data_IF_180790188701
#
_entry.id   IF_180790188701
#
_cell.length_a   1.000
_cell.length_b   1.000
_cell.length_c   1.000
_cell.angle_alpha   90.00
_cell.angle_beta   90.00
_cell.angle_gamma   90.00
#
_symmetry.space_group_name_H-M   'P 1'
#
loop_
_entity.id
_entity.type
_entity.pdbx_description
1 polymer ?
#
# COMPACT_ATOMS: atom_id res chain seq x y z
N UNK A 1 34.59 -5.53 0.11
CA UNK A 1 33.94 -4.60 -0.87
C UNK A 1 33.81 -4.83 -2.36
N UNK A 2 33.21 -5.19 -3.13
CA UNK A 2 33.59 -4.83 -4.96
C UNK A 2 32.48 -3.16 -4.41
N UNK A 3 33.68 -2.39 -5.33
CA UNK A 3 33.16 -0.92 -5.70
C UNK A 3 32.08 -1.05 -6.48
N UNK A 4 30.88 -1.09 -6.51
CA UNK A 4 29.99 -0.36 -7.06
C UNK A 4 30.03 0.22 -8.17
N UNK A 5 29.38 0.18 -9.35
CA UNK A 5 30.08 0.70 -10.07
C UNK A 5 28.93 2.25 -10.09
N UNK A 6 29.38 3.23 -10.48
CA UNK A 6 29.77 4.59 -10.10
C UNK A 6 29.07 5.67 -11.36
N UNK A 7 28.31 4.99 -12.70
CA UNK A 7 27.69 5.44 -13.37
C UNK A 7 26.35 4.83 -14.40
N UNK A 8 25.40 4.26 -13.04
CA UNK A 8 24.05 3.84 -13.54
C UNK A 8 23.06 5.00 -12.85
N UNK A 9 22.50 5.05 -13.65
CA UNK A 9 20.75 5.57 -13.73
C UNK A 9 20.34 5.18 -12.22
N UNK A 10 20.35 5.47 -11.46
CA UNK A 10 19.86 5.11 -9.72
C UNK A 10 18.26 4.42 -9.94
N UNK A 11 17.98 3.45 -9.61
CA UNK A 11 16.85 2.62 -9.98
C UNK A 11 15.95 2.77 -8.75
N UNK A 12 14.79 3.67 -8.94
CA UNK A 12 13.55 3.85 -7.95
C UNK A 12 13.00 2.42 -7.41
N UNK A 13 12.54 2.59 -5.91
CA UNK A 13 11.91 1.73 -5.38
C UNK A 13 10.87 1.86 -4.96
N UNK A 14 9.77 1.48 -4.85
CA UNK A 14 8.23 1.69 -4.65
C UNK A 14 8.22 1.01 -3.48
N UNK A 15 7.33 1.97 -2.15
CA UNK A 15 7.00 1.19 -0.71
C UNK A 15 5.31 1.51 -0.52
N UNK A 16 5.13 0.22 -0.14
CA UNK A 16 3.69 1.25 -0.10
C UNK A 16 3.52 1.11 1.65
N UNK A 17 2.29 2.26 2.16
CA UNK A 17 2.04 2.36 3.42
C UNK A 17 0.50 1.93 3.64
N UNK A 18 0.87 0.97 4.12
CA UNK A 18 -0.65 0.04 3.95
C UNK A 18 -1.18 0.41 5.66
N UNK A 19 -2.48 -0.16 6.14
CA UNK A 19 -3.04 -0.74 7.36
C UNK A 19 -4.07 0.25 7.49
N UNK A 20 -5.05 -0.18 8.55
CA UNK A 20 -6.10 0.21 8.75
C UNK A 20 -6.23 1.73 9.47
N UNK A 21 -7.45 2.72 9.05
CA UNK A 21 -7.57 3.68 9.38
C UNK A 21 -7.32 3.82 10.93
N UNK A 22 -6.35 5.35 10.86
CA UNK A 22 -6.35 5.76 12.52
C UNK A 22 -5.22 5.08 12.57
N UNK A 23 -4.33 4.54 12.00
CA UNK A 23 -2.79 3.45 12.61
C UNK A 23 -1.43 5.03 11.97
N UNK A 24 -2.00 5.42 11.46
CA UNK A 24 -1.06 6.86 11.26
C UNK A 24 -0.25 6.79 9.91
N UNK A 25 -0.78 6.10 9.22
CA UNK A 25 0.26 5.88 7.72
C UNK A 25 0.46 7.28 7.31
N UNK A 26 -0.32 8.33 6.76
CA UNK A 26 0.01 9.30 6.02
C UNK A 26 0.82 10.27 6.95
N UNK A 27 0.47 10.56 8.45
CA UNK A 27 1.40 10.65 9.04
C UNK A 27 2.66 10.48 9.42
N UNK A 28 3.07 8.85 9.43
CA UNK A 28 4.28 8.51 9.12
C UNK A 28 4.91 8.78 7.32
N UNK A 29 4.28 8.27 6.10
CA UNK A 29 4.41 8.58 5.11
C UNK A 29 5.03 10.80 4.97
N UNK A 30 4.14 11.10 5.99
CA UNK A 30 4.75 13.14 6.26
C UNK A 30 6.47 12.76 6.58
N UNK A 31 6.25 12.35 7.45
CA UNK A 31 7.04 12.28 8.45
C UNK A 31 8.47 11.34 7.88
N UNK A 32 8.58 10.52 6.96
CA UNK A 32 9.53 9.76 6.06
C UNK A 32 9.87 11.15 5.53
N UNK A 33 8.95 11.43 4.23
CA UNK A 33 9.26 12.58 3.65
C UNK A 33 9.64 13.71 3.84
N UNK A 34 9.40 14.35 5.01
CA UNK A 34 10.34 15.29 5.88
C UNK A 34 11.66 15.34 6.35
N UNK A 35 12.09 14.06 6.67
CA UNK A 35 13.16 13.38 6.99
C UNK A 35 14.48 13.48 6.05
N UNK A 36 13.59 13.04 4.43
CA UNK A 36 14.00 12.87 3.43
C UNK A 36 14.24 14.25 2.72
N UNK A 37 13.69 15.36 3.21
CA UNK A 37 13.93 16.81 2.56
C UNK A 37 13.00 16.51 1.42
N UNK A 38 11.98 15.70 1.37
CA UNK A 38 10.98 15.95 0.50
C UNK A 38 9.80 16.41 1.44
N UNK A 39 9.28 17.41 -0.26
CA UNK A 39 7.71 17.77 -0.21
C UNK A 39 6.53 16.49 -0.01
N UNK A 40 5.62 16.51 1.03
CA UNK A 40 4.52 15.52 0.94
C UNK A 40 3.45 16.68 0.62
N UNK A 41 2.80 16.14 0.07
CA UNK A 41 1.13 16.89 -0.71
C UNK A 41 0.22 15.95 0.34
N UNK A 42 -0.45 15.96 1.42
CA UNK A 42 -1.13 15.48 2.13
C UNK A 42 -2.65 15.53 1.27
N UNK A 43 -3.31 14.42 0.91
CA UNK A 43 -5.01 14.75 0.22
C UNK A 43 -5.72 14.33 1.09
N UNK A 44 -6.03 14.52 2.40
CA UNK A 44 -7.09 14.32 3.25
C UNK A 44 -8.42 15.08 2.77
N UNK A 45 -9.22 13.88 2.26
CA UNK A 45 -10.58 13.80 1.37
C UNK A 45 -11.59 15.18 2.74
N UNK A 46 -12.50 15.54 2.46
CA UNK A 46 -13.58 16.31 3.13
C UNK A 46 -14.08 15.47 4.02
N UNK A 47 -14.03 13.81 4.10
CA UNK A 47 -14.44 13.28 5.04
C UNK A 47 -13.02 13.06 5.82
N UNK A 48 -12.20 13.75 6.16
CA UNK A 48 -11.25 13.89 7.25
C UNK A 48 -10.46 12.33 7.11
N UNK A 49 -10.72 11.25 5.85
CA UNK A 49 -9.64 10.42 5.71
C UNK A 49 -9.29 10.23 4.21
N UNK A 50 -8.42 9.65 4.54
CA UNK A 50 -7.32 9.06 2.37
C UNK A 50 -8.38 8.40 1.73
N UNK A 51 -8.99 8.73 0.86
CA UNK A 51 -10.07 8.19 -0.56
C UNK A 51 -9.13 7.99 -1.07
N UNK A 52 -7.86 8.16 -1.55
CA UNK A 52 -7.24 7.70 -2.76
C UNK A 52 -5.64 7.40 -2.60
N UNK A 53 -5.14 6.01 -2.70
CA UNK A 53 -3.52 6.15 -2.99
C UNK A 53 -2.79 7.48 -3.58
N UNK A 54 -2.22 8.16 -3.09
CA UNK A 54 -1.01 9.27 -2.97
C UNK A 54 0.42 8.48 -2.94
N UNK A 55 0.92 9.01 -4.14
CA UNK A 55 2.19 9.14 -4.68
C UNK A 55 2.99 10.00 -3.91
N UNK A 56 4.20 10.13 -3.10
CA UNK A 56 5.59 10.81 -2.88
C UNK A 56 6.55 10.57 -3.00
N UNK A 57 7.27 10.90 -3.80
CA UNK A 57 8.87 11.02 -3.94
C UNK A 57 9.60 11.58 -3.20
N UNK A 58 10.88 10.57 -2.52
CA UNK A 58 11.48 11.02 -1.42
C UNK A 58 12.93 10.38 -1.95
N UNK A 59 14.33 11.45 -1.57
CA UNK A 59 15.47 10.97 -1.81
C UNK A 59 16.34 10.53 -0.45
N UNK A 60 16.56 9.40 -0.20
CA UNK A 60 17.49 9.46 1.21
C UNK A 60 19.03 8.62 1.04
N UNK A 61 20.22 9.72 1.57
CA UNK A 61 21.34 8.65 1.68
C UNK A 61 21.57 8.68 0.04
N UNK A 62 21.21 9.33 -1.17
CA UNK A 62 21.24 9.34 -2.80
C UNK A 62 20.69 7.84 -2.86
N UNK A 63 19.47 7.46 -2.41
CA UNK A 63 18.60 6.19 -3.03
C UNK A 63 16.98 6.78 -3.07
N UNK A 64 16.70 6.57 -4.22
CA UNK A 64 15.49 7.43 -4.50
C UNK A 64 14.36 6.34 -3.89
N UNK A 65 13.14 6.76 -3.41
CA UNK A 65 11.92 5.94 -3.31
C UNK A 65 10.59 6.57 -3.80
N UNK A 66 9.23 6.35 -3.85
CA UNK A 66 8.05 6.86 -4.18
C UNK A 66 7.31 5.75 -3.26
N UNK A 67 7.25 6.89 -2.24
CA UNK A 67 5.90 6.43 -0.70
C UNK A 67 4.76 5.97 -1.76
N UNK A 68 3.69 5.30 -1.49
CA UNK A 68 2.39 4.96 -1.60
C UNK A 68 1.54 5.04 -0.31
N UNK A 69 1.04 6.17 -0.07
CA UNK A 69 0.26 6.03 0.89
C UNK A 69 -1.31 5.79 0.78
N UNK A 70 -1.60 4.17 0.92
CA UNK A 70 -2.82 4.28 0.54
C UNK A 70 -4.20 4.40 1.86
N UNK A 71 -4.98 4.31 1.43
CA UNK A 71 -6.58 4.30 2.01
C UNK A 71 -6.42 3.41 3.08
N UNK A 72 -7.12 3.20 4.51
CA UNK A 72 -7.01 2.24 5.11
C UNK A 72 -8.37 1.82 5.40
N UNK A 73 -9.20 2.73 5.26
CA UNK A 73 -10.81 1.85 5.22
C UNK A 73 -11.19 0.92 4.01
N UNK A 74 -11.86 -0.09 4.90
CA UNK A 74 -11.99 -1.05 3.95
C UNK A 74 -13.31 -0.56 2.59
N UNK A 75 -13.97 0.48 2.55
CA UNK A 75 -14.65 0.84 1.60
C UNK A 75 -13.66 1.33 0.59
N UNK A 76 -12.68 1.70 0.64
CA UNK A 76 -11.54 2.31 0.08
C UNK A 76 -10.30 1.13 -0.58
N UNK A 77 -10.41 0.19 0.04
CA UNK A 77 -9.13 -0.70 -0.12
C UNK A 77 -8.78 -1.48 -1.63
N UNK A 78 -9.75 -0.97 -2.59
CA UNK A 78 -10.06 -1.63 -4.08
C UNK A 78 -8.85 -0.27 -4.84
N UNK A 79 -8.44 1.00 -4.40
CA UNK A 79 -7.95 1.81 -5.06
C UNK A 79 -6.41 1.40 -4.85
N UNK A 80 -6.21 0.62 -3.49
CA UNK A 80 -4.71 0.00 -2.68
C UNK A 80 -4.64 -1.24 -3.69
N UNK A 81 -5.57 -1.82 -3.69
CA UNK A 81 -5.17 -3.43 -4.39
C UNK A 81 -4.84 -3.68 -5.45
N UNK A 82 -5.13 -2.32 -6.23
CA UNK A 82 -4.21 -2.20 -7.79
C UNK A 82 -3.20 -1.67 -7.93
N UNK A 83 -2.27 -1.16 -6.57
CA UNK A 83 -1.39 -0.54 -6.91
C UNK A 83 -0.29 -1.29 -6.09
N UNK A 84 -0.50 -2.49 -5.06
CA UNK A 84 -0.15 -3.38 -4.33
C UNK A 84 0.63 -4.22 -5.51
N UNK A 85 -0.06 -4.97 -6.47
CA UNK A 85 1.57 -5.10 -7.12
C UNK A 85 2.80 -4.68 -7.60
N UNK A 86 2.56 -3.74 -8.10
CA UNK A 86 3.37 -2.79 -8.53
C UNK A 86 4.44 -2.50 -7.65
N UNK A 87 4.76 -2.37 -6.41
CA UNK A 87 5.25 -2.33 -5.09
C UNK A 87 6.25 -3.28 -5.12
N UNK A 88 8.04 -2.46 -4.14
CA UNK A 88 8.65 -3.82 -4.06
C UNK A 88 8.23 -3.68 -2.51
N UNK A 89 7.95 -3.17 -2.12
CA UNK A 89 8.27 -3.54 -0.13
C UNK A 89 6.78 -2.98 0.04
N UNK A 90 5.99 -3.62 1.38
CA UNK A 90 5.01 -2.75 1.96
C UNK A 90 5.54 -2.93 3.46
N UNK A 91 5.00 -1.47 3.66
CA UNK A 91 5.15 -1.23 5.33
C UNK A 91 3.98 -1.12 5.50
N UNK A 92 3.35 -2.30 6.71
CA UNK A 92 1.92 -2.29 7.49
C UNK A 92 1.86 -1.61 8.39
N UNK A 93 1.45 -0.62 9.13
CA UNK A 93 1.46 0.44 10.14
C UNK A 93 0.47 -0.40 10.92
N UNK A 94 0.91 -0.29 11.71
CA UNK A 94 -0.17 -1.18 13.37
C UNK A 94 -0.04 -0.10 14.67
N UNK A 95 -1.25 -0.19 14.94
CA UNK A 95 -1.67 0.44 16.44
C UNK A 95 -0.45 -0.31 17.58
N UNK A 96 -0.43 0.45 17.91
CA UNK A 96 0.40 -0.10 19.32
C UNK A 96 -0.40 -0.77 20.28
N UNK A 97 -2.02 -0.76 20.55
CA UNK A 97 -2.91 -1.46 20.52
C UNK A 97 -2.85 -3.04 20.85
N UNK A 98 -2.90 -4.15 21.31
CA UNK A 98 -3.33 -5.49 21.17
C UNK A 98 -4.44 -6.02 20.19
N UNK A 99 -5.40 -5.05 20.66
CA UNK A 99 -7.14 -5.10 20.67
C UNK A 99 -7.33 -4.86 19.34
N UNK A 100 -6.13 -4.06 18.69
CA UNK A 100 -6.61 -3.95 16.99
C UNK A 100 -5.85 -4.72 16.38
N UNK A 101 -4.74 -5.68 16.55
CA UNK A 101 -3.73 -6.46 15.72
C UNK A 101 -4.93 -7.41 14.71
N UNK A 102 -6.18 -7.86 15.06
CA UNK A 102 -7.18 -8.12 14.11
C UNK A 102 -7.19 -7.32 12.52
N UNK A 103 -7.44 -6.23 13.22
CA UNK A 103 -7.67 -5.01 11.97
C UNK A 103 -6.53 -5.34 10.95
N UNK A 104 -5.39 -5.79 10.91
CA UNK A 104 -4.43 -5.89 10.19
C UNK A 104 -4.33 -7.05 9.19
N UNK A 105 -5.44 -7.91 9.30
CA UNK A 105 -5.30 -9.19 9.16
C UNK A 105 -5.44 -9.02 6.97
N UNK A 106 -6.72 -8.09 6.71
CA UNK A 106 -7.29 -7.92 5.33
C UNK A 106 -5.56 -7.72 4.64
N UNK A 107 -4.93 -7.05 5.08
CA UNK A 107 -3.84 -6.46 4.52
C UNK A 107 -2.49 -6.97 4.40
N UNK A 108 -1.95 -7.66 5.59
CA UNK A 108 -1.42 -9.06 5.48
C UNK A 108 -1.64 -10.11 4.77
N UNK A 109 -2.86 -10.92 4.69
CA UNK A 109 -3.08 -11.23 3.54
C UNK A 109 -3.15 -11.19 2.08
N UNK A 110 -3.92 -10.08 2.33
CA UNK A 110 -3.14 -9.19 0.23
C UNK A 110 -2.41 -9.42 0.29
N UNK A 111 -1.43 -9.02 1.03
CA UNK A 111 0.24 -8.69 0.64
C UNK A 111 1.25 -10.19 0.13
N UNK A 112 0.55 -11.19 1.20
CA UNK A 112 1.31 -12.53 1.25
C UNK A 112 0.94 -13.52 0.20
N UNK A 113 -0.64 -13.39 -0.27
CA UNK A 113 -1.23 -13.81 -1.54
C UNK A 113 -0.70 -13.35 -2.87
N UNK A 114 -0.65 -11.73 -2.82
CA UNK A 114 0.55 -11.60 -3.93
C UNK A 114 2.23 -11.61 -3.82
N UNK A 115 2.68 -12.12 -3.35
CA UNK A 115 3.80 -12.31 -2.51
C UNK A 115 4.19 -11.15 -2.44
N UNK A 116 4.79 -10.19 -1.78
CA UNK A 116 5.08 -8.58 -1.94
C UNK A 116 6.04 -8.85 -0.54
N UNK A 117 6.97 -8.71 -0.61
CA UNK A 117 7.59 -8.46 0.57
C UNK A 117 7.22 -7.41 1.22
N UNK A 118 6.92 -7.68 2.84
CA UNK A 118 6.76 -6.36 3.57
C UNK A 118 6.91 -6.67 5.59
N UNK A 119 7.34 -5.68 5.58
CA UNK A 119 7.79 -5.40 6.88
C UNK A 119 6.24 -4.71 7.87
N UNK A 120 6.65 -4.86 8.95
CA UNK A 120 5.45 -3.93 10.40
C UNK A 120 6.01 -2.94 10.79
N UNK A 121 5.16 -1.88 10.85
CA UNK A 121 5.79 -0.59 11.82
C UNK A 121 4.73 -0.69 12.74
N UNK A 122 5.05 -1.06 13.82
CA UNK A 122 4.06 -0.76 15.14
C UNK A 122 4.33 1.18 15.83
N UNK A 123 3.51 1.64 15.15
CA UNK A 123 3.39 2.51 15.68
C UNK A 123 2.65 3.40 17.40
N UNK A 124 2.84 4.80 17.54
CA UNK A 124 2.04 5.56 18.54
C UNK A 124 2.73 4.52 19.74
N UNK A 125 4.39 4.18 19.69
CA UNK A 125 4.66 3.39 20.71
C UNK A 125 5.04 4.40 22.33
N UNK A 126 4.95 5.42 22.17
CA UNK A 126 4.41 6.42 23.12
C UNK A 126 2.95 6.19 24.05
N UNK A 127 2.19 5.66 23.34
CA UNK A 127 1.13 5.17 24.00
C UNK A 127 0.64 3.88 24.08
N UNK A 128 2.02 3.04 24.11
CA UNK A 128 2.06 1.82 24.91
C UNK A 128 1.30 1.28 26.06
N UNK A 129 0.34 0.52 25.77
CA UNK A 129 0.28 0.01 27.42
C UNK A 129 0.49 -1.62 27.29
N UNK A 130 1.47 -1.82 28.16
CA UNK A 130 1.99 -3.22 27.79
C UNK A 130 3.29 -3.60 27.35
N UNK A 131 4.08 -4.88 27.41
CA UNK A 131 4.96 -5.39 26.69
C UNK A 131 5.11 -5.25 25.02
N UNK A 132 6.00 -4.78 24.23
CA UNK A 132 5.88 -5.58 23.08
C UNK A 132 5.49 -6.86 22.69
N UNK A 133 6.57 -7.54 23.90
CA UNK A 133 6.05 -9.36 23.44
C UNK A 133 4.99 -9.68 22.85
N UNK A 134 3.77 -8.71 24.22
CA UNK A 134 2.51 -9.46 24.18
C UNK A 134 2.43 -8.75 23.13
N UNK A 135 2.03 -7.51 22.18
CA UNK A 135 1.77 -7.42 21.02
C UNK A 135 2.45 -8.05 19.79
N UNK A 136 3.57 -8.64 19.77
CA UNK A 136 3.87 -9.16 18.75
C UNK A 136 2.79 -11.13 19.15
N UNK A 137 2.83 -11.31 20.07
CA UNK A 137 2.29 -12.70 20.58
C UNK A 137 0.46 -12.64 19.83
N UNK A 138 0.18 -11.04 20.02
CA UNK A 138 -1.20 -10.94 19.64
C UNK A 138 -0.85 -10.60 18.51
N UNK A 139 0.04 -10.21 17.02
CA UNK A 139 0.51 -10.22 16.17
C UNK A 139 0.33 -11.21 15.34
N UNK A 140 1.28 -12.30 15.41
CA UNK A 140 1.35 -13.75 15.08
C UNK A 140 0.34 -14.21 14.23
N UNK A 141 -0.93 -14.58 14.89
CA UNK A 141 -1.92 -15.21 14.25
C UNK A 141 -2.50 -15.02 13.38
N UNK A 142 -2.50 -12.99 13.10
CA UNK A 142 -2.60 -12.69 11.89
C UNK A 142 -1.86 -12.16 10.89
N UNK A 143 -0.61 -13.24 10.61
CA UNK A 143 -0.15 -13.36 9.97
C UNK A 143 0.53 -14.82 9.18
N UNK A 144 0.74 -15.41 8.39
CA UNK A 144 1.03 -16.67 7.86
C UNK A 144 2.73 -16.99 8.00
N UNK A 145 3.55 -15.57 7.97
CA UNK A 145 5.00 -15.54 7.83
C UNK A 145 5.67 -15.25 9.58
N UNK A 146 6.22 -15.80 9.92
CA UNK A 146 7.36 -15.37 11.35
C UNK A 146 7.40 -13.90 11.29
N UNK A 147 6.93 -13.53 12.56
CA UNK A 147 7.08 -11.82 12.66
C UNK A 147 8.12 -12.24 13.50
N UNK A 148 9.44 -11.18 12.63
CA UNK A 148 10.82 -11.39 13.63
C UNK A 148 11.16 -10.07 14.04
N UNK A 149 11.59 -9.77 15.40
CA UNK A 149 11.30 -8.35 16.22
C UNK A 149 13.38 -8.00 15.44
N UNK A 150 13.35 -6.73 15.22
CA UNK A 150 14.39 -6.52 14.82
C UNK A 150 15.00 -5.31 16.18
N UNK A 151 13.81 -4.88 16.92
CA UNK A 151 14.38 -3.92 18.33
C UNK A 151 14.17 -4.26 19.21
N UNK A 152 14.53 -4.64 20.54
CA UNK A 152 13.76 -4.10 21.55
C UNK A 152 13.97 -3.09 22.56
N UNK A 153 13.02 -2.62 23.24
CA UNK A 153 12.43 -1.32 23.72
C UNK A 153 13.13 -0.69 24.97
N UNK A 154 13.92 0.23 24.96
CA UNK A 154 14.55 0.73 25.97
C UNK A 154 13.15 1.41 26.61
N UNK A 155 13.00 0.94 28.25
CA UNK A 155 12.22 1.97 29.49
C UNK A 155 12.56 2.80 30.16
N UNK A 156 12.46 3.75 30.22
CA UNK A 156 12.69 5.04 31.12
C UNK A 156 11.16 5.34 31.92
N UNK A 157 10.78 4.75 33.27
CA UNK A 157 10.08 6.10 33.94
C UNK A 157 8.54 5.55 32.95
N UNK A 158 8.31 5.04 32.79
CA UNK A 158 6.64 4.27 31.59
C UNK A 158 6.82 4.46 30.49
N UNK A 159 7.74 4.81 30.08
CA UNK A 159 7.97 5.66 28.85
C UNK A 159 8.97 4.78 28.17
N UNK A 160 8.89 4.64 26.65
CA UNK A 160 9.82 3.92 25.67
C UNK A 160 10.58 5.23 25.16
N UNK A 161 11.92 4.90 26.10
CA UNK A 161 13.01 6.21 25.72
C UNK A 161 14.12 6.02 24.41
N UNK A 162 14.00 4.75 24.03
CA UNK A 162 14.90 4.48 23.03
C UNK A 162 14.79 2.89 22.53
N UNK A 163 15.62 2.50 22.13
CA UNK A 163 15.51 0.87 21.45
C UNK A 163 16.95 0.14 21.27
N UNK A 164 17.05 -1.53 21.28
CA UNK A 164 18.35 -2.21 21.13
C UNK A 164 18.34 -2.34 19.95
N UNK A 165 18.82 -2.62 18.84
CA UNK A 165 19.06 -3.02 17.12
C UNK A 165 19.24 -4.63 17.49
N UNK A 166 18.50 -5.55 17.48
CA UNK A 166 18.83 -6.86 17.97
C UNK A 166 19.86 -7.24 16.67
N UNK A 167 20.17 -6.81 15.22
CA UNK A 167 21.16 -7.58 14.53
C UNK A 167 22.62 -6.89 14.30
N UNK A 168 22.24 -5.57 14.99
CA UNK A 168 23.33 -5.09 15.01
C UNK A 168 24.55 -4.52 16.64
N UNK A 169 23.05 -5.31 17.37
CA UNK A 169 23.68 -5.08 19.07
C UNK A 169 24.05 -4.18 19.76
N UNK A 170 22.92 -2.88 19.46
CA UNK A 170 23.64 -1.17 19.64
C UNK A 170 22.50 -0.93 20.31
N UNK A 171 22.66 -0.06 21.20
CA UNK A 171 21.41 0.68 21.85
C UNK A 171 21.57 2.06 21.43
N UNK A 172 19.84 3.10 21.16
CA UNK A 172 20.05 3.99 20.86
C UNK A 172 18.96 4.73 21.38
N UNK A 173 19.30 5.84 22.21
CA UNK A 173 18.37 6.78 22.98
C UNK A 173 17.54 7.94 21.92
N UNK A 174 16.37 8.15 21.91
CA UNK A 174 15.36 9.14 21.46
C UNK A 174 15.95 10.28 21.85
N UNK A 175 16.04 11.41 21.18
CA UNK A 175 16.61 12.30 20.75
C UNK A 175 14.83 13.57 20.05
N UNK A 176 14.45 14.61 21.06
CA UNK A 176 13.32 15.59 20.39
C UNK A 176 13.82 16.09 18.95
N UNK A 177 13.57 15.74 18.34
CA UNK A 177 14.17 17.05 16.81
C UNK A 177 15.42 16.26 16.03
N UNK A 178 16.41 15.31 16.68
CA UNK A 178 17.28 15.03 16.00
C UNK A 178 17.21 13.62 16.21
N UNK A 179 18.57 13.36 15.48
CA UNK A 179 18.99 11.61 15.52
C UNK A 179 18.58 10.81 16.49
N UNK A 180 18.45 9.92 16.67
CA UNK A 180 18.70 8.84 18.20
C UNK A 180 20.21 8.71 18.43
N UNK A 181 20.92 8.84 19.64
CA UNK A 181 22.49 8.89 20.26
C UNK A 181 22.33 7.70 20.07
N UNK A 182 23.13 7.10 19.53
CA UNK A 182 24.13 5.67 19.81
C UNK A 182 24.39 5.66 21.46
N UNK A 183 24.23 4.86 22.38
CA UNK A 183 24.89 4.47 23.08
C UNK A 183 25.44 3.22 23.43
N UNK A 184 26.11 2.89 24.83
CA UNK A 184 25.79 1.42 25.23
C UNK A 184 24.96 0.61 25.45
N UNK A 185 24.55 -0.67 24.85
CA UNK A 185 23.65 -1.23 25.86
C UNK A 185 23.07 -1.24 27.62
N UNK A 186 22.35 -0.43 28.15
CA UNK A 186 22.35 -0.52 29.63
C UNK A 186 22.47 -2.11 29.83
N UNK A 187 22.88 -2.57 31.58
CA UNK A 187 23.28 -3.28 32.21
C UNK A 187 21.81 -3.96 32.35
N UNK A 188 20.68 -3.45 32.61
CA UNK A 188 19.22 -3.83 33.35
C UNK A 188 18.78 -4.19 32.00
N UNK A 189 19.06 -4.16 30.22
CA UNK A 189 18.99 -5.03 29.19
C UNK A 189 19.66 -5.82 28.72
N UNK A 190 20.39 -6.26 29.23
CA UNK A 190 21.28 -7.07 28.66
C UNK A 190 20.58 -8.19 28.85
N UNK A 191 20.21 -9.16 29.33
CA UNK A 191 19.51 -9.99 29.78
C UNK A 191 18.05 -10.73 28.64
N UNK A 192 17.39 -9.03 28.00
CA UNK A 192 16.17 -9.12 27.52
C UNK A 192 16.75 -8.91 25.92
N UNK A 193 17.68 -8.22 26.02
CA UNK A 193 18.55 -8.28 24.31
C UNK A 193 18.80 -9.90 24.10
N UNK A 194 19.57 -10.55 25.19
CA UNK A 194 20.47 -11.89 24.45
C UNK A 194 18.91 -13.09 24.23
N UNK A 195 18.06 -12.74 25.49
CA UNK A 195 16.73 -13.41 24.91
C UNK A 195 16.23 -13.12 23.51
N UNK A 196 15.97 -12.25 23.53
CA UNK A 196 15.09 -11.45 21.96
C UNK A 196 16.25 -11.80 21.15
N UNK A 197 16.90 -11.80 20.87
CA UNK A 197 18.38 -11.58 20.12
C UNK A 197 18.28 -13.03 20.05
N UNK A 198 18.38 -14.38 20.66
CA UNK A 198 18.62 -16.19 20.20
C UNK A 198 17.09 -16.04 19.98
N UNK A 199 16.48 -15.66 20.30
CA UNK A 199 14.46 -16.03 19.50
C UNK A 199 14.55 -15.35 18.32
N UNK A 200 15.26 -14.22 17.74
CA UNK A 200 15.59 -13.99 16.06
C UNK A 200 16.15 -14.38 15.56
N UNK A 201 17.46 -15.01 16.31
CA UNK A 201 18.26 -15.97 15.53
C UNK A 201 17.79 -17.64 14.94
N UNK A 202 16.65 -18.44 15.98
CA UNK A 202 15.94 -19.36 15.79
C UNK A 202 15.12 -18.81 14.39
N UNK A 203 14.35 -17.69 14.30
CA UNK A 203 13.45 -18.05 13.40
C UNK A 203 14.08 -17.68 12.01
N UNK A 204 15.29 -17.21 12.19
CA UNK A 204 15.96 -16.89 10.57
C UNK A 204 16.92 -18.20 10.36
N UNK A 205 17.62 -18.89 11.50
CA UNK A 205 17.87 -20.46 11.06
C UNK A 205 16.98 -21.35 10.17
N UNK A 206 15.58 -20.97 10.50
CA UNK A 206 14.51 -21.73 9.75
C UNK A 206 15.00 -22.05 8.51
N UNK A 207 15.11 -20.95 7.72
CA UNK A 207 15.72 -20.86 6.83
C UNK A 207 16.75 -20.71 5.87
N UNK A 208 17.74 -20.60 6.76
CA UNK A 208 19.45 -21.22 6.61
C UNK A 208 19.94 -21.86 7.01
N UNK A 209 20.10 -23.32 6.78
CA UNK A 209 21.04 -24.60 7.63
C UNK A 209 22.83 -23.80 7.89
N UNK A 210 23.11 -22.86 7.70
CA UNK A 210 24.76 -22.11 8.08
C UNK A 210 24.41 -21.69 9.82
N UNK A 211 23.31 -21.43 9.24
CA UNK A 211 23.11 -20.10 10.61
C UNK A 211 22.49 -21.15 12.09
N UNK A 212 21.96 -22.34 11.35
CA UNK A 212 20.87 -23.26 12.10
C UNK A 212 22.91 -24.16 12.53
N UNK A 213 23.33 -24.42 12.12
CA UNK A 213 24.63 -25.59 12.31
C UNK A 213 25.54 -24.71 13.27
N UNK A 214 25.69 -23.33 13.17
CA UNK A 214 26.14 -22.38 14.11
C UNK A 214 25.56 -22.23 15.32
N UNK A 215 24.39 -22.01 15.39
CA UNK A 215 23.71 -22.36 16.60
C UNK A 215 23.70 -23.28 17.28
N UNK A 216 23.11 -24.54 16.58
CA UNK A 216 23.57 -26.24 17.45
C UNK A 216 24.53 -26.14 17.64
N UNK A 217 26.33 -25.47 16.91
CA UNK A 217 27.33 -25.81 17.85
C UNK A 217 27.79 -24.99 19.28
N UNK A 218 26.98 -24.07 19.33
CA UNK A 218 27.06 -23.07 20.55
C UNK A 218 27.81 -21.76 20.45
N UNK A 219 27.65 -21.93 18.74
CA UNK A 219 28.98 -20.58 17.92
C UNK A 219 28.04 -19.38 18.04
N UNK A 220 28.45 -17.90 18.80
CA UNK A 220 27.78 -16.89 18.30
C UNK A 220 27.86 -16.82 16.68
N UNK A 221 27.06 -16.13 15.76
CA UNK A 221 27.18 -15.94 14.82
C UNK A 221 27.72 -14.98 14.31
N UNK A 222 28.35 -14.33 13.31
CA UNK A 222 28.52 -13.00 13.42
C UNK A 222 27.93 -11.77 12.64
N UNK A 223 27.52 -10.56 13.19
CA UNK A 223 26.92 -9.36 12.75
C UNK A 223 26.47 -9.69 11.40
N UNK A 224 27.03 -9.28 10.82
CA UNK A 224 27.38 -9.34 9.47
C UNK A 224 27.03 -10.76 8.40
N UNK A 225 26.84 -11.97 9.30
CA UNK A 225 25.99 -12.95 8.71
C UNK A 225 24.30 -12.75 8.97
N UNK A 226 24.00 -12.54 10.11
CA UNK A 226 22.68 -12.48 10.46
C UNK A 226 22.31 -11.08 9.77
N UNK A 227 23.03 -9.99 9.63
CA UNK A 227 21.95 -8.84 8.87
C UNK A 227 21.96 -9.29 7.48
N UNK A 228 23.12 -9.97 6.92
CA UNK A 228 22.72 -10.79 5.55
C UNK A 228 21.53 -11.36 5.58
N UNK A 229 21.14 -12.28 5.77
CA UNK A 229 20.14 -13.31 6.57
C UNK A 229 18.52 -12.78 6.45
N UNK A 230 19.16 -11.87 7.51
CA UNK A 230 18.06 -10.71 7.85
C UNK A 230 17.19 -9.84 6.71
N UNK A 231 18.02 -9.41 6.02
CA UNK A 231 17.99 -8.74 4.58
C UNK A 231 17.46 -9.65 3.29
N UNK A 232 18.03 -10.49 3.09
CA UNK A 232 17.50 -12.00 2.59
C UNK A 232 16.74 -12.18 2.18
N UNK A 233 16.33 -12.95 3.68
CA UNK A 233 14.54 -13.07 3.79
C UNK A 233 13.64 -12.42 3.63
N UNK A 234 14.03 -11.19 3.91
CA UNK A 234 13.12 -9.93 4.50
C UNK A 234 12.74 -9.97 2.73
N UNK A 235 13.82 -9.50 1.97
CA UNK A 235 13.38 -9.60 0.37
C UNK A 235 12.82 -11.16 -0.36
N UNK A 236 12.95 -11.66 -0.07
CA UNK A 236 12.51 -13.14 -0.62
C UNK A 236 11.19 -13.41 0.13
N UNK A 237 10.02 -12.32 1.45
CA UNK A 237 9.53 -12.72 1.57
C UNK A 237 8.87 -13.71 2.84
N UNK A 238 10.15 -14.31 2.93
CA UNK A 238 9.89 -15.49 4.18
C UNK A 238 10.04 -15.48 5.58
N UNK A 239 10.37 -13.85 6.08
CA UNK A 239 10.21 -13.16 7.03
C UNK A 239 9.43 -12.20 6.83
N UNK A 240 8.86 -11.37 8.25
CA UNK A 240 7.82 -10.11 8.42
C UNK A 240 8.56 -9.76 9.27
N UNK A 241 10.28 -8.61 9.17
CA UNK A 241 10.59 -7.69 10.17
C UNK A 241 9.68 -6.91 11.13
N UNK A 242 9.73 -6.61 12.32
CA UNK A 242 8.71 -5.91 12.54
C UNK A 242 9.95 -4.17 13.53
N UNK A 243 9.36 -3.50 12.96
CA UNK A 243 10.00 -2.00 13.99
C UNK A 243 8.99 -1.44 14.76
N UNK A 244 9.45 -0.75 15.61
CA UNK A 244 8.12 0.25 15.96
C UNK A 244 9.16 1.55 16.12
N UNK A 245 7.78 2.38 16.53
CA UNK A 245 8.01 4.07 16.69
C UNK A 245 7.01 5.19 17.23
N UNK A 246 6.97 6.23 17.39
CA UNK A 246 5.98 7.10 17.40
C UNK A 246 6.20 8.40 16.53
N UNK A 247 5.44 7.88 15.15
CA UNK A 247 5.57 9.19 14.36
C UNK A 247 5.18 10.55 14.81
N UNK A 248 4.39 10.89 15.53
CA UNK A 248 4.18 12.41 16.19
C UNK A 248 5.27 13.13 16.54
N UNK A 249 6.48 12.11 17.37
CA UNK A 249 7.07 12.63 18.11
C UNK A 249 8.82 12.12 17.04
N UNK A 250 8.50 11.76 15.97
CA UNK A 250 9.68 11.45 14.58
C UNK A 250 10.43 10.30 15.14
N UNK A 251 9.88 9.16 16.69
CA UNK A 251 10.67 8.18 16.90
C UNK A 251 10.19 7.23 16.06
N UNK A 252 11.78 6.63 16.00
CA UNK A 252 11.99 5.06 14.79
C UNK A 252 12.06 5.95 13.06
N UNK A 253 11.92 6.87 12.70
CA UNK A 253 11.39 7.34 11.51
C UNK A 253 13.13 7.14 10.49
N UNK A 254 14.14 7.60 11.43
CA UNK A 254 15.65 7.48 10.25
C UNK A 254 15.78 5.95 10.13
N UNK A 255 14.91 4.89 11.38
CA UNK A 255 15.51 4.00 11.51
C UNK A 255 14.90 3.01 10.39
N UNK A 256 13.55 3.41 9.85
CA UNK A 256 12.95 2.85 9.06
C UNK A 256 13.69 3.01 7.54
N UNK A 257 13.76 4.45 7.25
CA UNK A 257 15.05 5.36 6.22
C UNK A 257 16.11 3.98 5.93
N UNK A 258 16.76 3.92 6.80
CA UNK A 258 17.87 2.81 6.76
C UNK A 258 17.46 1.90 6.65
N UNK A 259 15.77 0.86 6.92
CA UNK A 259 15.72 -0.18 6.80
C UNK A 259 15.19 -0.59 5.31
N UNK A 260 14.94 0.52 4.76
CA UNK A 260 14.14 0.63 3.11
C UNK A 260 15.21 0.25 2.03
N UNK A 261 16.91 1.00 3.00
CA UNK A 261 17.97 1.32 2.12
C UNK A 261 18.39 -0.20 1.86
N UNK A 262 18.16 -1.36 2.91
CA UNK A 262 18.71 -2.67 2.95
C UNK A 262 17.81 -3.58 2.81
N UNK A 263 16.52 -3.50 3.18
CA UNK A 263 15.32 -4.51 2.96
C UNK A 263 14.43 -4.21 2.17
N UNK A 264 14.70 -3.35 1.29
CA UNK A 264 13.69 -3.26 0.18
C UNK A 264 14.13 -3.69 -1.31
N UNK A 265 13.57 -4.73 -1.64
CA UNK A 265 13.74 -5.71 -3.34
C UNK A 265 14.12 -4.83 -4.35
N UNK A 266 14.68 -4.95 -5.44
CA UNK A 266 15.32 -4.60 -6.76
C UNK A 266 13.63 -4.35 -7.09
N UNK A 267 13.76 -3.47 -8.39
CA UNK A 267 12.43 -3.44 -8.88
C UNK A 267 11.83 -5.08 -10.13
N UNK A 268 13.19 -5.35 -9.86
CA UNK A 268 13.63 -6.79 -10.80
C UNK A 268 12.37 -8.00 -10.47
N UNK A 269 12.03 -7.98 -9.08
CA UNK A 269 11.58 -8.56 -8.41
C UNK A 269 9.74 -8.64 -8.57
N UNK A 270 9.63 -7.08 -8.83
CA UNK A 270 8.22 -6.72 -9.05
C UNK A 270 7.81 -7.02 -10.52
N UNK A 271 9.21 -6.67 -11.26
CA UNK A 271 8.49 -7.27 -12.93
C UNK A 271 8.13 -8.61 -12.79
N UNK A 272 9.40 -9.47 -11.89
CA UNK A 272 8.85 -10.65 -12.43
C UNK A 272 7.63 -11.81 -11.61
N UNK A 273 7.35 -11.00 -10.37
CA UNK A 273 5.87 -10.86 -9.97
C UNK A 273 4.58 -10.38 -10.82
N UNK A 274 4.61 -9.48 -11.64
CA UNK A 274 3.84 -9.24 -12.67
C UNK A 274 3.93 -9.89 -13.86
N UNK A 275 5.20 -10.97 -14.04
CA UNK A 275 5.17 -11.87 -15.21
C UNK A 275 6.17 -11.05 -16.45
N UNK A 276 6.66 -9.18 -16.69
CA UNK A 276 6.83 -8.59 -17.35
C UNK A 276 8.35 -9.06 -17.68
N UNK A 277 8.49 -9.01 -18.77
CA UNK A 277 10.07 -10.14 -19.27
C UNK A 277 10.22 -8.45 -19.80
N UNK A 278 11.17 -7.92 -20.22
CA UNK A 278 11.62 -6.73 -21.18
C UNK A 278 11.00 -5.05 -20.16
N UNK A 279 11.33 -4.54 -21.30
CA UNK A 279 10.65 -3.18 -21.27
C UNK A 279 9.18 -3.04 -21.08
N UNK A 280 8.54 -2.44 -20.13
CA UNK A 280 7.31 -2.13 -19.76
C UNK A 280 6.67 -1.20 -18.69
N UNK A 281 5.70 -1.13 -18.62
CA UNK A 281 4.90 -0.46 -17.14
C UNK A 281 3.90 -0.78 -16.80
N UNK A 282 3.42 -0.99 -15.33
CA UNK A 282 1.85 -1.42 -14.51
C UNK A 282 1.83 -0.62 -14.18
N UNK A 283 0.07 -0.29 -14.84
CA UNK A 283 -0.52 0.84 -14.15
C UNK A 283 -1.33 0.60 -13.19
N UNK A 284 -0.82 1.70 -12.25
CA UNK A 284 -1.30 1.69 -10.97
C UNK A 284 -2.64 2.18 -10.27
N UNK A 285 -2.90 3.21 -11.06
CA UNK A 285 -3.57 4.44 -10.68
C UNK A 285 -4.60 4.63 -11.87
N UNK A 286 -5.32 5.04 -12.23
CA UNK A 286 -5.93 6.40 -13.19
C UNK A 286 -6.52 6.94 -13.05
N UNK A 287 -6.59 8.64 -13.33
CA UNK A 287 -7.22 9.40 -12.84
C UNK A 287 -7.59 10.29 -14.04
N UNK A 288 -9.06 10.62 -13.96
CA UNK A 288 -9.04 12.11 -15.08
C UNK A 288 -8.81 13.42 -14.15
N UNK A 289 -7.56 14.29 -14.98
CA UNK A 289 -7.09 15.66 -14.66
C UNK A 289 -7.74 16.25 -15.63
N UNK A 290 -8.80 17.03 -15.67
CA UNK A 290 -9.31 17.96 -16.45
C UNK A 290 -8.67 18.33 -17.68
N UNK A 291 -8.09 19.37 -18.14
CA UNK A 291 -7.51 19.43 -19.71
C UNK A 291 -6.42 18.63 -20.02
N UNK A 292 -5.96 18.09 -19.02
CA UNK A 292 -5.02 16.90 -19.14
C UNK A 292 -5.72 15.92 -19.77
N UNK A 293 -7.07 15.52 -19.54
CA UNK A 293 -7.19 14.13 -20.04
C UNK A 293 -6.94 13.11 -19.25
N UNK A 294 -7.44 11.61 -19.34
CA UNK A 294 -6.86 10.18 -18.68
C UNK A 294 -5.07 10.52 -18.67
N UNK A 295 -5.28 10.50 -17.38
CA UNK A 295 -3.54 9.75 -16.55
C UNK A 295 -4.06 8.99 -16.16
N UNK A 296 -2.72 7.96 -16.48
CA UNK A 296 -2.17 6.40 -16.50
C UNK A 296 -1.12 6.56 -15.68
N UNK A 297 -1.67 6.51 -14.03
CA UNK A 297 -0.13 6.54 -13.24
C UNK A 297 0.66 4.99 -13.29
N UNK A 298 1.42 5.10 -13.71
CA UNK A 298 2.52 3.29 -14.16
C UNK A 298 3.47 3.46 -13.75
N UNK A 299 4.02 2.20 -13.32
CA UNK A 299 5.60 2.23 -12.90
C UNK A 299 6.37 1.69 -13.89
N UNK A 300 7.62 2.07 -14.16
CA UNK A 300 8.53 1.53 -15.12
C UNK A 300 8.96 0.93 -14.96
N UNK A 301 9.82 -0.18 -15.91
CA UNK A 301 10.23 -1.20 -15.01
C UNK A 301 11.31 -2.07 -16.48
N UNK A 302 12.28 -2.86 -16.58
CA UNK A 302 13.25 -2.98 -17.33
C UNK A 302 13.75 -2.17 -18.46
N UNK A 303 14.44 -1.03 -17.68
CA UNK A 303 14.78 0.05 -18.07
C UNK A 303 14.71 1.31 -18.24
N UNK A 304 14.22 2.58 -18.54
CA UNK A 304 14.23 3.64 -18.68
C UNK A 304 13.33 3.78 -19.70
N UNK A 305 11.46 4.91 -19.13
CA UNK A 305 10.92 4.77 -19.93
C UNK A 305 10.95 6.11 -20.57
N UNK A 306 10.40 6.54 -21.66
CA UNK A 306 10.69 7.56 -23.10
C UNK A 306 9.43 8.47 -23.28
N UNK A 307 9.25 9.03 -23.77
CA UNK A 307 8.34 10.01 -24.59
C UNK A 307 7.96 9.42 -25.55
N UNK A 308 8.58 8.80 -26.27
CA UNK A 308 9.14 8.40 -27.62
C UNK A 308 8.60 7.16 -27.21
N UNK A 309 8.50 5.93 -26.53
CA UNK A 309 8.51 5.09 -26.81
C UNK A 309 6.90 4.47 -26.99
N UNK A 310 6.92 3.39 -27.85
CA UNK A 310 5.72 3.12 -28.12
C UNK A 310 5.47 1.82 -26.94
N UNK A 311 3.77 2.08 -26.78
CA UNK A 311 3.44 1.17 -25.56
C UNK A 311 2.48 0.63 -26.39
N UNK A 312 2.61 -1.13 -26.01
CA UNK A 312 1.32 -1.92 -26.46
C UNK A 312 0.26 -1.50 -25.59
N UNK A 313 -0.86 -1.89 -25.93
CA UNK A 313 -2.31 -1.58 -24.83
C UNK A 313 -2.73 -3.33 -24.92
N UNK A 314 -3.87 -3.16 -24.07
CA UNK A 314 -4.51 -4.17 -23.74
C UNK A 314 -5.51 -4.78 -24.71
N UNK A 315 -6.15 -3.50 -25.56
CA UNK A 315 -7.24 -3.90 -26.89
C UNK A 315 -6.00 -4.38 -28.57
N UNK A 316 -4.82 -4.41 -27.48
CA UNK A 316 -3.58 -4.98 -29.24
C UNK A 316 -3.05 -3.84 -29.79
N UNK A 317 -3.32 -2.41 -29.76
CA UNK A 317 -3.38 -1.48 -29.83
C UNK A 317 -2.17 -0.92 -29.42
N UNK A 318 -0.58 -0.10 -30.65
CA UNK A 318 0.41 -0.06 -30.12
C UNK A 318 0.10 2.22 -30.11
N UNK A 319 0.02 2.56 -28.95
CA UNK A 319 0.30 3.95 -28.73
C UNK A 319 1.93 4.71 -27.82
N UNK A 320 1.82 5.89 -28.62
CA UNK A 320 3.15 6.49 -28.56
C UNK A 320 3.01 6.79 -26.70
N UNK A 321 3.81 6.79 -25.90
CA UNK A 321 4.14 7.75 -24.51
C UNK A 321 3.91 9.20 -24.63
N UNK A 322 3.60 9.79 -25.35
CA UNK A 322 3.71 11.06 -25.93
C UNK A 322 3.27 12.17 -24.77
N UNK A 323 3.07 11.65 -22.95
CA UNK A 323 3.00 12.79 -22.08
C UNK A 323 3.26 12.00 -21.15
N UNK A 324 4.77 12.38 -20.67
CA UNK A 324 5.08 11.84 -19.24
C UNK A 324 5.10 12.58 -18.56
N UNK A 325 4.68 12.73 -17.00
CA UNK A 325 4.57 13.38 -16.00
C UNK A 325 5.13 12.56 -14.63
N UNK A 326 6.44 13.49 -13.91
CA UNK A 326 6.59 13.32 -12.72
C UNK A 326 5.84 13.48 -11.83
N UNK A 327 5.36 12.61 -10.81
CA UNK A 327 4.34 12.75 -9.88
C UNK A 327 4.85 13.12 -8.50
N UNK A 328 4.29 14.25 -7.81
CA UNK A 328 4.77 14.56 -6.18
C UNK A 328 3.27 15.07 -5.40
N UNK A 329 3.16 14.15 -5.26
CA UNK A 329 1.59 13.90 -4.94
C UNK A 329 0.49 15.01 -5.78
N UNK A 330 -0.17 15.82 -5.38
CA UNK A 330 -1.03 16.22 -6.64
C UNK A 330 -0.16 17.07 -8.11
N UNK A 331 0.75 17.32 -7.54
CA UNK A 331 1.04 18.12 -8.32
C UNK A 331 2.10 16.99 -9.61
N UNK A 332 2.36 17.40 -10.55
CA UNK A 332 2.70 16.75 -12.41
C UNK A 332 3.45 17.91 -13.00
N UNK A 333 4.68 16.95 -13.09
CA UNK A 333 5.50 18.30 -14.09
C UNK A 333 6.28 17.04 -14.77
N UNK A 334 6.04 17.37 -16.39
CA UNK A 334 6.19 17.21 -17.51
C UNK A 334 8.28 16.99 -17.83
N UNK A 335 8.07 15.57 -18.13
CA UNK A 335 9.70 14.73 -18.41
C UNK A 335 9.72 14.20 -19.76
N UNK A 336 10.65 14.06 -20.20
CA UNK A 336 11.04 13.52 -21.54
C UNK A 336 11.41 11.84 -21.57
N UNK A 337 11.80 11.23 -20.12
CA UNK A 337 12.17 10.09 -19.57
C UNK A 337 11.66 9.77 -18.62
N UNK A 338 11.61 8.64 -18.07
CA UNK A 338 11.80 8.47 -16.19
C UNK A 338 12.80 6.84 -16.36
N UNK A 339 13.29 6.81 -14.63
CA UNK A 339 14.28 6.16 -14.48
C UNK A 339 13.74 4.65 -14.47
N UNK A 340 14.13 3.75 -14.21
CA UNK A 340 13.78 2.30 -13.78
C UNK A 340 13.12 2.24 -12.93
N UNK A 341 11.96 1.75 -12.40
CA UNK A 341 11.31 1.67 -11.05
C UNK A 341 10.25 2.76 -11.24
N UNK A 342 10.76 4.16 -11.50
CA UNK A 342 10.11 4.99 -11.14
C UNK A 342 8.54 5.29 -11.50
N UNK A 343 7.58 6.34 -10.79
CA UNK A 343 6.34 5.89 -11.01
C UNK A 343 6.32 7.22 -11.75
N UNK A 344 5.27 7.22 -12.89
CA UNK A 344 5.33 8.20 -14.15
C UNK A 344 3.37 8.45 -14.27
N UNK A 345 3.04 10.24 -14.07
CA UNK A 345 1.71 9.80 -15.07
C UNK A 345 1.91 9.91 -16.56
N UNK A 346 1.24 8.87 -17.38
CA UNK A 346 1.27 9.03 -18.80
C UNK A 346 0.05 9.74 -19.28
N UNK A 347 -0.16 10.69 -20.00
CA UNK A 347 -1.15 11.33 -20.83
C UNK A 347 -1.79 10.33 -21.75
N UNK A 348 -2.95 10.99 -22.46
CA UNK A 348 -3.23 10.54 -23.62
C UNK A 348 -3.23 8.67 -23.78
N UNK A 349 -3.56 7.70 -22.80
CA UNK A 349 -3.40 6.49 -23.59
C UNK A 349 -5.16 6.31 -22.93
N UNK A 350 -6.31 6.41 -23.82
CA UNK A 350 -7.54 6.15 -23.96
C UNK A 350 -8.06 4.65 -23.26
N UNK A 351 -7.20 3.39 -24.04
CA UNK A 351 -7.87 2.68 -23.78
C UNK A 351 -7.48 1.91 -22.31
N UNK A 352 -6.76 2.74 -21.39
CA UNK A 352 -5.76 2.01 -20.48
C UNK A 352 -6.57 2.05 -19.41
N UNK A 353 -6.54 0.67 -18.15
CA UNK A 353 -6.98 0.81 -17.30
C UNK A 353 -6.30 0.38 -15.91
N UNK A 354 -6.64 0.09 -14.94
CA UNK A 354 -5.79 0.13 -14.29
C UNK A 354 -5.61 -1.44 -13.71
N UNK A 355 -4.48 -1.72 -13.63
CA UNK A 355 -4.44 -3.21 -13.83
C UNK A 355 -3.47 -3.63 -14.79
N UNK A 356 -3.46 -2.71 -15.97
CA UNK A 356 -2.76 -3.14 -17.00
C UNK A 356 -1.06 -3.19 -17.26
N UNK A 357 -0.64 -3.92 -17.72
CA UNK A 357 0.96 -4.58 -17.92
C UNK A 357 1.18 -3.63 -19.86
N UNK A 358 1.80 -2.68 -19.46
CA UNK A 358 1.89 -1.95 -20.82
C UNK A 358 3.61 -2.29 -21.21
N UNK A 359 3.25 -3.25 -22.57
CA UNK A 359 5.16 -3.39 -23.05
C UNK A 359 5.57 -2.41 -24.13
N UNK A 360 6.99 -2.20 -23.89
CA UNK A 360 7.44 -1.22 -24.50
C UNK A 360 7.36 -2.45 -25.84
N UNK A 361 7.19 -1.57 -27.41
CA UNK A 361 7.39 -2.36 -28.72
C UNK A 361 7.09 -3.91 -28.58
N UNK A 362 6.04 -4.45 -27.93
CA UNK A 362 5.33 -5.26 -28.08
C UNK A 362 3.98 -5.55 -27.61
N UNK A 363 2.89 -6.60 -27.32
CA UNK A 363 1.23 -6.49 -27.05
C UNK A 363 1.30 -6.77 -25.93
N UNK A 364 0.75 -5.62 -25.60
CA UNK A 364 0.20 -5.86 -23.95
C UNK A 364 0.16 -7.47 -23.33
N UNK A 365 0.20 -7.22 -22.13
CA UNK A 365 -0.39 -8.69 -21.25
C UNK A 365 -1.19 -8.15 -20.05
N UNK A 366 -1.83 -9.37 -19.96
CA UNK A 366 -2.68 -9.53 -18.11
C UNK A 366 -1.20 -9.41 -17.10
N UNK A 367 -1.06 -8.39 -16.37
CA UNK A 367 -0.19 -9.05 -15.00
C UNK A 367 -0.60 -9.96 -14.17
N UNK A 368 0.52 -10.81 -14.53
CA UNK A 368 0.07 -12.48 -13.77
C UNK A 368 -0.44 -12.23 -11.97
N UNK A 369 -0.03 -11.00 -11.37
CA UNK A 369 0.12 -10.87 -9.63
C UNK A 369 -1.22 -9.93 -10.45
N UNK A 370 -2.31 -10.40 -10.07
CA UNK A 370 -3.77 -9.93 -9.94
C UNK A 370 -4.08 -9.16 -9.28
N UNK A 371 -4.72 -8.09 -8.54
CA UNK A 371 -5.40 -7.70 -7.00
C UNK A 371 -7.07 -8.72 -7.09
N UNK A 372 -7.08 -9.10 -5.76
CA UNK A 372 -8.43 -9.62 -5.35
C UNK A 372 -9.56 -8.85 -5.94
N UNK A 373 -10.48 -9.17 -6.95
CA UNK A 373 -11.62 -8.47 -7.26
C UNK A 373 -12.61 -8.36 -5.69
N UNK A 374 -12.72 -7.27 -6.05
CA UNK A 374 -13.72 -6.50 -4.69
C UNK A 374 -14.82 -6.37 -5.67
N UNK A 375 -15.88 -7.33 -5.10
CA UNK A 375 -17.45 -7.44 -5.37
C UNK A 375 -18.50 -6.08 -4.10
N UNK A 376 -19.08 -5.29 -5.37
CA UNK A 376 -19.56 -4.09 -4.40
C UNK A 376 -20.87 -5.16 -3.67
N UNK A 377 -20.55 -4.21 -2.44
CA UNK A 377 -22.02 -5.25 -1.29
C UNK A 377 -22.98 -3.79 -0.64
N UNK A 378 -22.94 -2.68 -1.61
CA UNK A 378 -23.80 -1.61 -1.26
C UNK A 378 -24.12 -0.85 -2.71
N UNK A 379 -25.30 -0.31 -2.72
CA UNK A 379 -26.22 0.07 -3.98
C UNK A 379 -26.81 1.31 -3.65
N UNK A 380 -27.49 2.75 -4.32
CA UNK A 380 -28.19 3.63 -4.46
C UNK A 380 -28.61 4.04 -5.46
N UNK A 381 -29.85 4.15 -5.76
CA UNK A 381 -29.91 4.94 -6.45
C UNK A 381 -29.88 6.62 -6.87
N UNK A 382 -29.70 6.74 -8.06
CA UNK A 382 -29.02 8.21 -8.39
C UNK A 382 -30.28 8.60 -9.32
N UNK A 383 -30.27 10.04 -9.11
CA UNK A 383 -31.10 10.95 -10.24
C UNK A 383 -30.28 12.32 -9.87
N UNK A 384 -30.55 12.84 -11.61
CA UNK A 384 -30.24 14.29 -11.07
C UNK A 384 -31.25 15.53 -11.08
N UNK A 385 -30.77 16.01 -10.32
CA UNK A 385 -32.06 17.03 -10.02
C UNK A 385 -32.42 18.08 -11.08
N UNK A 386 -31.81 18.19 -12.42
CA UNK A 386 -32.18 18.76 -13.79
C UNK A 386 -32.02 17.66 -14.25
N UNK A 387 -33.25 17.21 -15.08
CA UNK A 387 -32.29 16.66 -16.41
C UNK A 387 -31.30 16.94 -17.51
N UNK A 388 -31.20 18.76 -17.47
CA UNK A 388 -30.26 18.92 -18.50
C UNK A 388 -28.89 18.17 -17.81
N UNK A 389 -28.86 17.84 -17.11
CA UNK A 389 -27.76 17.12 -16.42
C UNK A 389 -27.18 15.56 -16.74
N UNK A 390 -28.46 14.93 -17.51
CA UNK A 390 -28.11 13.36 -17.40
C UNK A 390 -27.10 13.10 -18.20
N UNK A 391 -27.14 13.97 -19.63
CA UNK A 391 -25.53 13.31 -20.31
C UNK A 391 -24.30 13.58 -19.43
N UNK A 392 -24.26 15.12 -18.74
CA UNK A 392 -23.03 15.27 -18.00
C UNK A 392 -23.20 13.94 -16.97
N UNK A 393 -24.18 13.63 -15.89
CA UNK A 393 -23.78 12.71 -15.36
C UNK A 393 -23.57 11.76 -15.89
N UNK A 394 -23.94 10.32 -16.52
CA UNK A 394 -23.61 9.69 -17.33
C UNK A 394 -21.95 9.78 -18.03
N UNK A 395 -21.16 10.61 -18.32
CA UNK A 395 -20.26 11.50 -18.85
C UNK A 395 -19.53 11.07 -17.31
N UNK A 396 -20.06 11.36 -16.39
CA UNK A 396 -19.07 11.73 -15.12
C UNK A 396 -18.86 10.40 -14.02
N UNK A 397 -20.45 9.75 -14.47
CA UNK A 397 -20.02 8.11 -13.85
C UNK A 397 -19.11 7.41 -14.31
N UNK A 398 -19.11 7.68 -15.88
CA UNK A 398 -17.98 6.69 -16.44
C UNK A 398 -16.44 6.72 -16.20
N UNK A 399 -15.83 8.64 -16.15
CA UNK A 399 -14.66 8.62 -15.77
C UNK A 399 -14.53 7.97 -14.49
N UNK A 400 -15.72 8.36 -13.64
CA UNK A 400 -15.69 8.17 -11.72
C UNK A 400 -15.26 6.34 -11.67
N UNK A 401 -15.97 5.23 -12.72
CA UNK A 401 -15.97 3.49 -12.83
C UNK A 401 -14.72 3.70 -13.84
N UNK A 402 -13.83 4.62 -14.22
CA UNK A 402 -12.33 4.47 -14.70
C UNK A 402 -11.40 4.52 -14.26
N UNK A 403 -11.84 5.50 -12.90
CA UNK A 403 -10.81 6.38 -11.63
C UNK A 403 -10.54 4.86 -10.24
N UNK A 404 -12.19 4.59 -10.33
CA UNK A 404 -11.75 3.59 -9.24
C UNK A 404 -12.64 1.52 -9.49
N UNK A 405 -11.94 1.21 -9.19
CA UNK A 405 -12.53 -0.39 -9.80
C UNK A 405 -13.14 -1.13 -8.62
N UNK A 406 -13.96 -0.55 -7.07
CA UNK A 406 -14.47 -0.34 -6.70
C UNK A 406 -15.75 0.01 -7.02
N UNK A 407 -15.82 0.81 -7.92
CA UNK A 407 -17.55 1.72 -8.15
C UNK A 407 -18.10 1.01 -9.09
N UNK A 408 -19.82 0.38 -10.20
CA UNK A 408 -19.60 0.08 -10.85
C UNK A 408 -21.07 0.72 -11.06
N UNK A 409 -21.98 0.98 -12.05
CA UNK A 409 -22.81 2.12 -12.48
C UNK A 409 -23.62 0.69 -13.11
N UNK A 410 -25.81 0.46 -13.04
CA UNK A 410 -26.30 -0.55 -13.61
C UNK A 410 -27.24 0.37 -13.71
N UNK A 411 -27.75 0.55 -15.16
CA UNK A 411 -29.34 1.16 -15.13
C UNK A 411 -30.23 -0.53 -15.62
N UNK A 412 -31.05 -0.32 -14.41
CA UNK A 412 -32.27 -1.15 -14.39
C UNK A 412 -33.10 -1.00 -14.81
N UNK A 413 -33.51 -2.37 -15.74
CA UNK A 413 -34.33 -1.79 -17.19
C UNK A 413 -35.87 -1.98 -16.72
N UNK A 414 -36.07 -2.04 -15.51
CA UNK A 414 -37.11 -2.65 -14.96
C UNK A 414 -37.86 -0.68 -13.88
N UNK A 415 -36.87 -0.71 -13.13
CA UNK A 415 -37.46 0.53 -12.51
C UNK A 415 -36.55 1.88 -13.22
N UNK A 416 -35.85 1.66 -14.46
CA UNK A 416 -35.32 2.91 -15.22
C UNK A 416 -34.77 3.78 -14.34
N UNK A 417 -33.84 3.30 -12.94
CA UNK A 417 -33.41 3.68 -12.19
C UNK A 417 -31.50 3.81 -12.49
N UNK A 418 -30.75 4.48 -12.09
CA UNK A 418 -29.22 4.56 -12.34
C UNK A 418 -28.94 4.18 -10.65
N UNK A 419 -28.34 2.83 -11.12
CA UNK A 419 -27.89 2.56 -9.76
C UNK A 419 -26.40 2.30 -9.59
N UNK A 420 -26.05 3.22 -8.56
CA UNK A 420 -24.34 3.26 -8.11
C UNK A 420 -24.07 2.50 -7.03
N UNK A 421 -23.04 1.62 -7.27
CA UNK A 421 -22.69 -0.05 -6.62
C UNK A 421 -21.24 0.29 -6.21
N UNK A 422 -20.99 0.39 -4.74
CA UNK A 422 -19.63 -0.13 -3.89
C UNK A 422 -19.84 -0.38 -3.22
N UNK A 423 -18.97 -0.15 -2.40
CA UNK A 423 -18.06 -0.98 -1.44
C UNK A 423 -18.72 -0.54 0.20
N UNK A 424 -19.46 0.46 0.09
CA UNK A 424 -20.45 0.75 1.68
C UNK A 424 -20.53 2.14 1.29
N UNK A 425 -21.75 2.49 2.42
CA UNK A 425 -22.12 3.90 2.16
C UNK A 425 -21.12 4.76 2.13
N UNK A 426 -20.57 5.13 3.04
CA UNK A 426 -18.68 5.99 2.74
C UNK A 426 -18.30 6.26 1.44
N UNK A 427 -18.24 4.95 0.97
CA UNK A 427 -17.98 4.62 -0.59
C UNK A 427 -18.61 5.84 -1.25
N UNK A 428 -19.82 5.31 -1.69
CA UNK A 428 -21.07 6.43 -2.19
C UNK A 428 -21.19 7.60 -2.27
N UNK A 429 -21.30 7.78 -0.76
CA UNK A 429 -20.78 9.14 -0.49
C UNK A 429 -19.61 10.13 -1.31
N UNK A 430 -18.72 9.63 -1.19
CA UNK A 430 -17.45 10.50 -1.21
C UNK A 430 -17.47 10.45 -3.23
N UNK A 431 -17.90 8.88 -3.56
CA UNK A 431 -18.53 9.10 -5.40
C UNK A 431 -19.42 10.33 -5.51
N UNK A 432 -20.45 10.63 -4.75
CA UNK A 432 -21.44 11.80 -4.75
C UNK A 432 -20.82 12.91 -4.69
N UNK A 433 -19.70 13.40 -3.89
CA UNK A 433 -19.14 14.26 -3.39
C UNK A 433 -18.60 14.82 -4.37
N UNK A 434 -17.53 13.70 -5.22
CA UNK A 434 -16.73 14.03 -6.22
C UNK A 434 -17.49 14.34 -7.73
N UNK A 435 -18.90 13.87 -7.74
CA UNK A 435 -19.54 14.26 -8.82
C UNK A 435 -19.66 15.82 -8.70
N UNK A 436 -20.38 16.46 -7.59
CA UNK A 436 -20.76 17.71 -7.07
C UNK A 436 -19.57 18.47 -7.33
N UNK A 437 -18.13 18.28 -6.50
CA UNK A 437 -17.21 19.33 -6.69
C UNK A 437 -16.21 19.24 -7.76
N UNK A 438 -15.85 18.18 -8.92
CA UNK A 438 -15.15 17.56 -9.80
C UNK A 438 -15.91 18.34 -11.05
N UNK A 439 -17.39 17.49 -10.90
CA UNK A 439 -17.85 17.52 -12.69
C UNK A 439 -18.82 18.75 -12.47
N UNK A 440 -19.33 18.72 -11.18
CA UNK A 440 -20.58 20.03 -11.04
C UNK A 440 -21.85 19.50 -11.61
N UNK A 441 -22.14 18.02 -11.02
CA UNK A 441 -23.36 17.28 -11.32
C UNK A 441 -24.28 16.98 -9.57
N UNK A 442 -25.01 17.98 -9.59
CA UNK A 442 -26.03 17.75 -8.51
C UNK A 442 -27.12 16.61 -8.45
N UNK A 443 -26.59 15.67 -7.83
CA UNK A 443 -27.58 14.27 -7.75
C UNK A 443 -28.76 14.06 -6.43
N UNK A 444 -29.75 13.55 -6.52
CA UNK A 444 -30.10 12.92 -5.41
C UNK A 444 -30.26 11.68 -5.36
N UNK A 445 -29.83 11.28 -4.20
CA UNK A 445 -30.04 9.50 -3.71
C UNK A 445 -31.16 8.89 -2.96
N UNK A 446 -31.64 7.91 -3.30
CA UNK A 446 -32.52 7.19 -2.67
C UNK A 446 -32.50 5.52 -2.57
N UNK A 447 -32.67 4.38 -1.62
CA UNK A 447 -32.89 3.29 -1.94
C UNK A 447 -32.76 2.82 -2.86
N UNK A 448 -32.38 1.84 -4.12
CA UNK A 448 -33.31 1.31 -4.76
C UNK A 448 -34.50 0.83 -4.62
N UNK A 449 -35.33 0.81 -5.79
CA UNK A 449 -36.52 0.49 -6.03
C UNK A 449 -37.13 -0.94 -5.77
N UNK A 450 -37.43 -1.52 -4.70
CA UNK A 450 -37.50 -3.49 -4.89
C UNK A 450 -38.71 -3.70 -6.18
N UNK A 451 -38.15 -3.66 -6.92
CA UNK A 451 -39.07 -4.50 -8.21
C UNK A 451 -39.99 -5.91 -7.32
N UNK A 452 -41.40 -5.77 -7.40
CA UNK A 452 -42.33 -7.21 -6.71
C UNK A 452 -41.49 -8.41 -7.91
N UNK A 453 -40.93 -9.28 -7.84
CA UNK A 453 -40.44 -10.12 -8.15
C UNK A 453 -41.72 -11.18 -8.20
N UNK A 454 -42.76 -10.68 -9.72
CA UNK A 454 -43.18 -12.10 -9.67
C UNK A 454 -42.87 -13.06 -9.51
N UNK A 455 -43.26 -13.96 -8.79
CA UNK A 455 -43.03 -15.49 -8.93
C UNK A 455 -44.24 -15.80 -10.06
N UNK A 456 -44.25 -16.00 -11.35
CA UNK A 456 -44.68 -16.81 -11.71
C UNK A 456 -44.63 -18.51 -11.73
N UNK A 457 -45.31 -18.70 -10.61
CA UNK A 457 -44.98 -20.59 -10.12
C UNK A 457 -46.58 -20.41 -9.83
N UNK A 458 -47.20 -21.34 -10.87
CA UNK A 458 -48.50 -22.05 -11.17
C UNK A 458 -47.97 -23.31 -9.74
N UNK A 459 -48.58 -23.02 -8.55
CA UNK A 459 -47.87 -24.23 -7.85
C UNK A 459 -48.89 -23.79 -6.62
N UNK A 460 -50.40 -24.71 -6.20
CA UNK A 460 -50.65 -24.78 -5.11
C UNK A 460 -50.38 -24.27 -3.56
N UNK A 461 -51.34 -23.43 -3.05
CA UNK A 461 -51.80 -23.18 -1.64
C UNK A 461 -51.07 -24.51 -0.69
N UNK A 462 -50.33 -23.79 0.23
CA UNK A 462 -50.08 -23.80 1.31
C UNK A 462 -49.67 -23.07 1.96
N UNK A 463 -50.38 -22.51 3.37
CA UNK A 463 -50.27 -21.68 4.12
C UNK A 463 -48.80 -20.94 5.00
N UNK A 464 -48.38 -19.74 4.24
CA UNK A 464 -47.49 -19.24 4.86
C UNK A 464 -47.40 -19.27 6.88
N UNK A 465 -46.79 -20.07 7.35
CA UNK A 465 -46.10 -19.62 8.69
C UNK A 465 -45.56 -18.45 9.04
N UNK A 466 -46.26 -17.49 9.62
CA UNK A 466 -45.53 -16.09 9.88
C UNK A 466 -44.24 -16.29 11.16
N UNK A 467 -42.98 -16.51 10.38
CA UNK A 467 -41.96 -16.56 11.68
C UNK A 467 -42.12 -14.61 12.26
N UNK A 468 -42.37 -14.56 13.65
CA UNK A 468 -42.38 -13.81 14.10
C UNK A 468 -40.91 -13.65 14.82
N UNK A 469 -39.98 -12.95 14.37
CA UNK A 469 -38.73 -12.86 15.55
C UNK A 469 -39.08 -11.72 16.47
N UNK A 470 -39.06 -12.02 17.51
CA UNK A 470 -39.38 -11.38 18.41
C UNK A 470 -38.35 -10.52 19.54
N UNK A 471 -37.85 -9.57 19.38
CA UNK A 471 -36.67 -8.54 20.99
C UNK A 471 -35.47 -9.32 20.69
#
# INVERSE_FOLDING_TARGET
>A
MPAGNLNGTKTVRVIAVVGPTGAGKTALTQALASVAGGASGANTGALGQSTDTNFTAIEYMGDRYVLLDTPGAVDFLADADFALPGVDLALVVADSDPDKALLLQPFLHALEELKIPHAIFINKIDQARGRICDLLEALQPVSTLPLVARQVPIWKDDHISGYVDLAMERAYLYQKGKPSQRVDIPADMAERETEARFHMLEQLADFDDTLMETLLSDVTPAQDMVFADLVRETREGLIVPVFFGATAQGHGIRRLLKAFRHDTPEPKYAAERLGLQGAGAYVMKVSHAGQAGKLAYARGFGGSLSDSDQLGMSDGSMQRAAALFAVQGAQTKKIASAAEGDVVAIGKLEPVAVGDLLVVGGAARKAMAQPRKRFPVFQLAIATKDRKDDVRLSGALQKLVDEDAGLSVLHDQITHEILLQGQGDPHLRAVVERLRGRFNVEVTTSPPSTSPTRCSGRGRTRAARTCRIGA
#
